data_IF_595686892037
#
_entry.id   IF_595686892037
#
_cell.length_a   1.000
_cell.length_b   1.000
_cell.length_c   1.000
_cell.angle_alpha   90.00
_cell.angle_beta   90.00
_cell.angle_gamma   90.00
#
_symmetry.space_group_name_H-M   'P 1'
#
loop_
_entity.id
_entity.type
_entity.pdbx_description
1 polymer ?
#
# COMPACT_ATOMS: atom_id res chain seq x y z
N UNK A 1 -26.56 16.85 -42.01
CA UNK A 1 -25.23 17.22 -41.19
C UNK A 1 -24.83 17.46 -39.90
N UNK A 2 -25.65 18.18 -39.41
CA UNK A 2 -26.12 18.39 -38.40
C UNK A 2 -26.48 16.99 -37.26
N UNK A 3 -27.26 16.02 -37.74
CA UNK A 3 -26.90 14.94 -36.78
C UNK A 3 -25.70 14.22 -36.21
N UNK A 4 -25.22 14.26 -37.53
CA UNK A 4 -23.74 13.55 -37.36
C UNK A 4 -22.73 13.96 -36.29
N UNK A 5 -22.68 16.07 -36.38
CA UNK A 5 -22.37 16.95 -35.67
C UNK A 5 -22.34 16.37 -34.00
N UNK A 6 -23.80 16.64 -33.95
CA UNK A 6 -24.47 16.44 -32.81
C UNK A 6 -24.02 15.00 -31.85
N UNK A 7 -24.23 14.07 -32.70
CA UNK A 7 -23.25 12.76 -32.33
C UNK A 7 -21.83 12.38 -32.02
N UNK A 8 -21.38 13.49 -32.84
CA UNK A 8 -19.93 13.56 -32.62
C UNK A 8 -19.20 14.63 -30.82
N UNK A 9 -20.49 15.80 -31.11
CA UNK A 9 -19.94 16.46 -29.42
C UNK A 9 -20.84 15.26 -28.27
N UNK A 10 -21.44 14.92 -28.61
CA UNK A 10 -22.05 13.43 -27.10
C UNK A 10 -21.24 13.02 -26.88
N UNK A 11 -20.52 12.19 -28.11
CA UNK A 11 -19.49 11.34 -27.68
C UNK A 11 -18.36 11.75 -27.31
N UNK A 12 -17.85 13.43 -27.75
CA UNK A 12 -16.93 14.37 -27.00
C UNK A 12 -16.99 13.89 -25.48
N UNK A 13 -18.16 14.63 -25.53
CA UNK A 13 -19.08 14.92 -23.87
C UNK A 13 -18.77 13.81 -23.13
N UNK A 14 -18.96 12.40 -23.59
CA UNK A 14 -19.21 11.04 -22.93
C UNK A 14 -17.49 10.98 -22.64
N UNK A 15 -16.74 10.52 -23.58
CA UNK A 15 -15.53 10.42 -23.50
C UNK A 15 -14.49 11.75 -22.12
N UNK A 16 -14.53 12.75 -22.66
CA UNK A 16 -14.12 13.47 -21.45
C UNK A 16 -14.82 13.39 -19.99
N UNK A 17 -15.67 12.85 -19.50
CA UNK A 17 -16.67 12.83 -18.48
C UNK A 17 -15.73 11.43 -17.79
N UNK A 18 -15.88 10.39 -18.54
CA UNK A 18 -15.25 9.10 -18.32
C UNK A 18 -13.55 8.84 -17.92
N UNK A 19 -13.17 9.97 -18.88
CA UNK A 19 -11.31 11.03 -18.69
C UNK A 19 -11.16 11.17 -16.90
N UNK A 20 -12.14 12.21 -16.75
CA UNK A 20 -12.10 12.78 -15.36
C UNK A 20 -12.67 11.81 -14.08
N UNK A 21 -13.49 10.83 -14.72
CA UNK A 21 -13.40 10.15 -13.24
C UNK A 21 -12.17 8.91 -13.31
N UNK A 22 -11.21 8.54 -14.14
CA UNK A 22 -10.63 7.79 -14.37
C UNK A 22 -9.11 8.48 -13.52
N UNK A 23 -9.08 9.60 -13.80
CA UNK A 23 -8.05 10.48 -13.47
C UNK A 23 -8.29 10.81 -12.21
N UNK A 24 -9.58 11.49 -11.23
CA UNK A 24 -9.84 11.40 -10.09
C UNK A 24 -9.42 9.89 -9.30
N UNK A 25 -9.97 9.04 -9.98
CA UNK A 25 -9.86 7.40 -9.19
C UNK A 25 -8.46 7.28 -9.28
N UNK A 26 -7.55 7.39 -10.05
CA UNK A 26 -6.09 7.17 -10.36
C UNK A 26 -5.45 8.00 -9.37
N UNK A 27 -5.73 9.65 -9.25
CA UNK A 27 -4.88 10.45 -7.89
C UNK A 27 -5.37 9.52 -6.68
N UNK A 28 -6.69 9.71 -6.61
CA UNK A 28 -7.15 9.08 -5.08
C UNK A 28 -6.54 8.35 -4.58
N UNK A 29 -6.37 7.07 -5.72
CA UNK A 29 -5.53 5.63 -5.28
C UNK A 29 -4.11 5.75 -4.75
N UNK A 30 -3.76 6.31 -5.51
CA UNK A 30 -2.03 6.96 -6.00
C UNK A 30 -2.58 7.70 -4.37
N UNK A 31 -2.75 8.59 -4.03
CA UNK A 31 -2.53 9.53 -2.86
C UNK A 31 -2.70 7.90 -1.72
N UNK A 32 -3.73 7.45 -1.80
CA UNK A 32 -4.42 6.35 -1.10
C UNK A 32 -2.65 5.87 -0.75
N UNK A 33 -2.04 5.49 -1.55
CA UNK A 33 -1.20 4.07 -1.13
C UNK A 33 -0.12 5.11 -1.00
N UNK A 34 0.15 6.15 -1.35
CA UNK A 34 1.60 7.01 -0.73
C UNK A 34 1.22 7.21 0.54
N UNK A 35 -0.26 7.67 1.60
CA UNK A 35 -0.34 7.59 2.70
C UNK A 35 0.26 6.37 3.34
N UNK A 36 -0.66 5.63 2.81
CA UNK A 36 -0.68 4.34 3.88
C UNK A 36 1.00 3.88 3.49
N UNK A 37 1.75 3.49 2.86
CA UNK A 37 2.92 3.07 3.03
C UNK A 37 3.85 4.31 3.60
N UNK A 38 3.79 5.82 3.13
CA UNK A 38 4.53 6.83 3.98
C UNK A 38 4.02 7.43 5.30
N UNK A 39 2.52 7.23 6.21
CA UNK A 39 2.63 7.64 7.31
C UNK A 39 2.56 5.80 8.15
N UNK A 40 2.64 5.09 7.12
CA UNK A 40 2.59 3.37 7.93
C UNK A 40 3.60 3.31 8.56
N UNK A 41 4.91 4.00 7.73
CA UNK A 41 6.08 3.80 8.46
C UNK A 41 6.44 5.08 9.31
N UNK A 42 6.27 5.81 9.22
CA UNK A 42 6.58 6.44 10.43
C UNK A 42 5.18 6.35 11.84
N UNK A 43 4.49 5.67 11.57
CA UNK A 43 3.42 4.86 12.64
C UNK A 43 3.83 3.47 13.10
N UNK A 44 4.80 3.18 12.31
CA UNK A 44 5.80 1.69 13.12
C UNK A 44 6.81 2.15 13.97
N UNK A 45 7.52 3.45 13.36
CA UNK A 45 8.87 3.87 13.96
C UNK A 45 8.25 4.33 15.27
N UNK A 46 7.31 5.14 15.39
CA UNK A 46 6.74 5.74 16.28
C UNK A 46 6.35 5.08 17.52
N UNK A 47 5.37 4.22 16.81
CA UNK A 47 4.46 3.38 18.42
C UNK A 47 5.33 1.63 18.86
N UNK A 48 6.52 1.76 17.90
CA UNK A 48 7.69 0.90 18.28
C UNK A 48 8.58 1.27 19.02
N UNK A 49 8.70 2.45 19.61
CA UNK A 49 9.58 3.36 20.19
C UNK A 49 10.88 3.16 19.41
N UNK A 50 11.06 3.52 17.90
CA UNK A 50 12.29 3.25 17.61
C UNK A 50 12.92 1.64 17.23
N UNK A 51 12.20 0.83 17.63
CA UNK A 51 12.82 -0.49 17.89
C UNK A 51 12.47 -0.99 16.24
N UNK A 52 11.55 -0.76 15.84
CA UNK A 52 11.32 -1.46 14.53
C UNK A 52 10.85 -0.61 13.07
N UNK A 53 11.45 0.77 13.89
CA UNK A 53 11.94 1.69 12.40
C UNK A 53 12.65 2.89 13.05
N UNK A 54 13.43 3.85 12.19
CA UNK A 54 14.42 4.44 12.77
C UNK A 54 13.77 5.41 11.35
N UNK A 55 14.46 7.20 11.15
CA UNK A 55 14.51 7.98 10.24
C UNK A 55 14.88 7.60 8.80
N UNK A 56 15.78 6.60 8.23
CA UNK A 56 15.98 5.41 7.09
C UNK A 56 14.54 5.17 6.76
N UNK A 57 14.02 4.12 7.60
CA UNK A 57 13.14 3.34 7.29
C UNK A 57 11.90 4.38 6.77
N UNK A 58 11.65 5.51 7.40
CA UNK A 58 10.59 6.38 7.17
C UNK A 58 10.94 6.81 5.60
N UNK A 59 12.01 7.38 5.51
CA UNK A 59 12.12 7.51 4.07
C UNK A 59 11.80 7.09 2.63
N UNK A 60 12.73 6.06 3.56
CA UNK A 60 11.99 4.39 2.75
C UNK A 60 10.54 4.45 2.04
N UNK A 61 9.84 4.44 2.75
CA UNK A 61 8.65 4.29 3.01
C UNK A 61 7.62 5.36 2.28
N UNK A 62 8.12 6.50 2.64
CA UNK A 62 7.75 7.31 1.90
C UNK A 62 8.20 7.21 0.43
N UNK A 63 9.52 7.18 -0.03
CA UNK A 63 10.05 7.29 -1.12
C UNK A 63 9.52 5.82 -2.12
N UNK A 64 9.18 4.89 -1.54
CA UNK A 64 8.93 3.55 -2.39
C UNK A 64 7.14 3.82 -2.50
N UNK A 65 6.66 4.51 -1.52
CA UNK A 65 4.86 4.72 -1.43
C UNK A 65 4.55 6.08 -2.31
N UNK A 66 5.45 6.55 -3.37
CA UNK A 66 5.65 7.30 -4.11
C UNK A 66 5.83 6.82 -4.73
N UNK A 67 6.40 5.84 -5.57
CA UNK A 67 7.14 5.36 -6.40
C UNK A 67 5.80 3.88 -6.72
N UNK A 68 4.82 3.48 -5.95
CA UNK A 68 3.92 2.93 -6.53
C UNK A 68 2.87 3.71 -6.61
N UNK A 69 2.85 4.96 -5.90
CA UNK A 69 1.67 5.65 -6.08
C UNK A 69 2.01 6.11 -7.79
N UNK A 70 3.04 6.55 -7.82
CA UNK A 70 3.11 7.11 -9.62
C UNK A 70 2.44 5.84 -10.28
N UNK A 71 3.45 4.54 -9.79
CA UNK A 71 3.29 3.34 -11.11
C UNK A 71 1.12 3.34 -11.02
N UNK A 72 0.55 3.29 -10.00
CA UNK A 72 -0.79 2.97 -9.86
C UNK A 72 -1.44 3.87 -11.05
N UNK A 73 -1.25 5.40 -10.93
CA UNK A 73 -1.66 6.48 -11.40
C UNK A 73 -1.32 6.93 -12.80
N UNK A 74 0.22 6.77 -13.17
CA UNK A 74 0.88 7.58 -14.09
C UNK A 74 0.51 7.24 -15.49
N UNK A 75 -0.13 6.21 -15.93
CA UNK A 75 -0.47 5.67 -17.12
C UNK A 75 -2.43 6.29 -17.04
N UNK A 76 -2.46 6.83 -16.50
CA UNK A 76 -4.23 7.13 -16.24
C UNK A 76 -4.26 8.87 -15.89
N UNK A 77 -3.68 10.00 -15.07
CA UNK A 77 -3.63 11.03 -15.00
C UNK A 77 -2.26 11.66 -14.90
N UNK A 78 -1.41 11.05 -15.15
CA UNK A 78 -0.04 11.61 -14.80
C UNK A 78 0.83 11.38 -13.68
N UNK A 79 -0.02 10.99 -12.59
CA UNK A 79 0.31 10.43 -10.96
C UNK A 79 1.19 11.90 -10.30
N UNK A 80 -0.23 12.49 -10.67
CA UNK A 80 0.63 14.05 -10.27
C UNK A 80 0.50 13.87 -8.42
N UNK A 81 -0.26 13.06 -7.91
CA UNK A 81 -0.66 12.76 -6.11
C UNK A 81 -0.09 13.62 -5.11
N UNK A 82 0.02 14.98 -5.95
CA UNK A 82 0.35 15.80 -4.86
C UNK A 82 -0.46 17.60 -5.61
N UNK A 83 -1.29 18.38 -4.92
CA UNK A 83 -1.54 19.24 -5.50
C UNK A 83 -0.40 20.32 -5.89
N UNK A 84 0.68 20.48 -5.33
CA UNK A 84 1.63 21.24 -5.71
C UNK A 84 2.06 21.21 -7.40
N UNK A 85 2.23 19.35 -7.74
CA UNK A 85 2.73 19.16 -8.48
C UNK A 85 1.81 18.90 -10.04
N UNK A 86 0.37 19.01 -8.99
CA UNK A 86 -0.87 19.45 -10.36
C UNK A 86 -0.40 20.42 -11.06
N UNK A 87 -0.16 21.73 -10.04
CA UNK A 87 -0.46 23.26 -10.19
C UNK A 87 0.89 23.28 -11.26
N UNK A 88 1.69 22.74 -10.67
CA UNK A 88 3.29 22.97 -11.40
C UNK A 88 3.10 22.73 -12.61
N UNK A 89 2.05 21.26 -13.24
CA UNK A 89 1.48 20.92 -14.79
C UNK A 89 0.28 21.80 -15.27
N UNK A 90 -0.76 22.39 -14.60
CA UNK A 90 -1.38 23.82 -14.79
C UNK A 90 -0.43 24.80 -15.61
N UNK A 91 0.65 25.25 -14.62
CA UNK A 91 1.27 26.22 -14.98
C UNK A 91 2.02 25.70 -16.77
N UNK A 92 2.72 25.18 -16.72
CA UNK A 92 3.36 24.54 -17.43
C UNK A 92 2.42 23.81 -18.77
N UNK A 93 1.45 24.35 -18.55
CA UNK A 93 0.05 23.80 -19.61
C UNK A 93 -0.18 22.98 -19.91
N UNK A 94 0.51 21.76 -19.16
CA UNK A 94 0.06 19.99 -19.58
C UNK A 94 -0.59 19.91 -18.56
N UNK A 95 -1.56 20.21 -17.70
CA UNK A 95 -3.22 19.99 -17.53
C UNK A 95 -3.99 21.08 -17.42
N UNK A 96 -5.07 20.81 -18.23
CA UNK A 96 -5.85 22.11 -18.41
C UNK A 96 -6.56 22.15 -16.58
N UNK A 97 -6.74 23.61 -16.67
CA UNK A 97 -6.77 24.31 -15.59
C UNK A 97 -8.25 24.07 -14.61
N UNK A 98 -9.32 23.79 -15.97
CA UNK A 98 -10.49 22.94 -15.04
C UNK A 98 -10.62 21.67 -13.96
N UNK A 99 -9.35 20.96 -14.71
CA UNK A 99 -9.29 20.04 -14.14
C UNK A 99 -8.63 19.64 -12.78
N UNK A 100 -8.05 20.37 -12.22
CA UNK A 100 -7.15 21.30 -11.14
C UNK A 100 -7.99 20.81 -9.94
N UNK A 101 -8.72 21.31 -9.73
CA UNK A 101 -9.88 21.37 -8.64
C UNK A 101 -10.28 19.85 -8.36
N UNK A 102 -10.23 18.97 -9.28
CA UNK A 102 -10.48 17.37 -9.56
C UNK A 102 -9.55 16.66 -8.68
N UNK A 103 -8.33 17.15 -9.27
CA UNK A 103 -6.82 16.43 -9.07
C UNK A 103 -6.93 16.80 -7.62
N UNK A 104 -6.66 17.87 -7.14
CA UNK A 104 -7.11 18.50 -5.56
C UNK A 104 -8.04 17.43 -4.68
N UNK A 105 -8.93 17.41 -4.88
CA UNK A 105 -10.40 16.88 -4.51
C UNK A 105 -9.92 15.14 -4.42
N UNK A 106 -9.65 14.48 -5.25
CA UNK A 106 -9.19 13.04 -5.66
C UNK A 106 -7.65 12.66 -4.47
N UNK A 107 -6.42 13.99 -4.36
CA UNK A 107 -5.46 13.66 -3.84
C UNK A 107 -5.94 13.88 -2.21
N UNK A 108 -6.61 15.00 -1.72
CA UNK A 108 -6.98 14.63 -0.06
C UNK A 108 -7.87 14.26 0.03
N UNK A 109 -8.85 13.50 -0.74
CA UNK A 109 -9.94 12.38 -0.44
C UNK A 109 -8.84 10.73 -0.10
N UNK A 110 -7.98 10.79 -1.35
CA UNK A 110 -7.20 9.41 -0.96
C UNK A 110 -6.04 9.56 -0.13
N UNK A 111 -5.84 10.69 0.53
CA UNK A 111 -4.57 11.32 1.73
C UNK A 111 -5.58 10.68 2.90
N UNK A 112 -7.07 11.03 3.31
CA UNK A 112 -7.74 11.04 4.32
C UNK A 112 -8.07 9.26 4.43
N UNK A 113 -8.27 9.02 3.13
CA UNK A 113 -8.97 7.06 3.55
C UNK A 113 -7.35 6.61 4.01
N UNK A 114 -6.30 6.98 3.28
CA UNK A 114 -5.24 6.32 3.71
C UNK A 114 -4.62 6.43 5.23
N UNK A 115 -5.10 7.42 5.63
CA UNK A 115 -4.95 7.90 6.70
C UNK A 115 -5.77 6.81 7.73
N UNK A 116 -6.60 6.99 7.57
CA UNK A 116 -7.79 5.90 8.07
C UNK A 116 -7.36 4.13 7.96
N UNK A 117 -6.89 4.28 7.06
CA UNK A 117 -6.36 2.92 6.74
C UNK A 117 -5.10 2.63 7.93
N UNK A 118 -4.21 3.37 7.81
CA UNK A 118 -3.01 3.12 9.21
C UNK A 118 -3.62 3.38 10.57
N UNK A 119 -4.79 4.54 10.72
CA UNK A 119 -5.14 4.36 11.87
C UNK A 119 -5.75 3.04 12.39
N UNK A 120 -7.16 2.21 11.74
CA UNK A 120 -7.68 1.17 11.89
C UNK A 120 -5.80 -0.41 12.06
N UNK A 121 -4.91 -0.03 11.01
CA UNK A 121 -3.71 -1.17 11.34
C UNK A 121 -3.48 -0.81 12.69
N UNK A 122 -3.28 0.14 13.11
CA UNK A 122 -2.59 0.77 14.60
C UNK A 122 -3.51 0.73 15.71
N UNK A 123 -4.05 0.41 15.34
CA UNK A 123 -5.59 0.68 16.39
C UNK A 123 -5.36 0.17 18.03
N UNK A 124 -5.17 -1.55 17.58
CA UNK A 124 -4.50 -2.36 18.77
C UNK A 124 -3.23 -1.82 19.45
N UNK A 125 -2.47 -0.83 19.13
CA UNK A 125 -1.39 -0.36 19.83
C UNK A 125 -1.18 0.96 20.27
N UNK A 126 -2.81 1.48 19.99
CA UNK A 126 -2.69 2.90 20.90
C UNK A 126 -3.29 2.45 22.03
N UNK A 127 -2.78 3.46 22.98
CA UNK A 127 -3.11 2.65 24.77
C UNK A 127 -4.47 3.07 24.80
N UNK A 128 -5.22 1.66 25.45
CA UNK A 128 -6.38 1.28 26.29
C UNK A 128 -6.99 0.59 24.87
N UNK A 129 -6.64 -0.14 24.03
CA UNK A 129 -7.50 -0.86 22.87
C UNK A 129 -6.56 -1.90 22.51
N UNK A 130 -7.04 -3.51 23.08
CA UNK A 130 -7.15 -4.42 22.97
C UNK A 130 -8.06 -5.60 21.80
N UNK A 131 -7.64 -5.58 20.64
CA UNK A 131 -8.95 -5.59 19.89
C UNK A 131 -8.95 -6.72 18.42
N UNK A 132 -9.52 -7.87 18.35
CA UNK A 132 -9.54 -8.86 17.64
C UNK A 132 -9.44 -8.27 16.29
N UNK A 133 -9.93 -6.74 16.00
CA UNK A 133 -9.94 -5.80 14.48
C UNK A 133 -8.93 -5.24 13.89
N UNK A 134 -7.83 -5.42 14.83
CA UNK A 134 -6.60 -5.22 13.89
C UNK A 134 -5.44 -6.52 13.11
N UNK A 135 -5.69 -7.53 13.77
CA UNK A 135 -4.74 -8.96 13.10
C UNK A 135 -5.93 -8.38 11.98
N UNK A 136 -7.42 -9.09 11.41
CA UNK A 136 -7.84 -8.78 10.54
C UNK A 136 -8.06 -7.77 9.36
N UNK A 137 -7.68 -6.10 9.94
CA UNK A 137 -7.11 -5.08 8.91
C UNK A 137 -5.92 -5.16 8.45
N UNK A 138 -4.86 -5.94 9.32
CA UNK A 138 -3.57 -6.11 8.70
C UNK A 138 -3.87 -7.11 7.64
N UNK A 139 -4.50 -8.67 7.39
CA UNK A 139 -4.09 -8.84 6.49
C UNK A 139 -5.14 -8.97 5.14
N UNK A 140 -6.56 -8.03 5.24
CA UNK A 140 -7.19 -7.42 4.34
C UNK A 140 -6.62 -6.50 3.72
N UNK A 141 -5.78 -5.47 4.41
CA UNK A 141 -5.55 -4.00 4.04
C UNK A 141 -4.09 -4.58 3.24
N UNK A 142 -3.34 -5.24 4.60
CA UNK A 142 -1.71 -5.79 3.61
C UNK A 142 -1.43 -6.25 2.68
N UNK A 143 -2.75 -7.45 2.23
CA UNK A 143 -2.87 -8.40 1.09
C UNK A 143 -3.41 -7.71 -0.29
N UNK A 144 -4.38 -6.85 0.75
CA UNK A 144 -4.96 -5.90 -0.70
C UNK A 144 -4.12 -4.78 -1.29
N UNK A 145 -3.14 -4.44 -0.38
CA UNK A 145 -2.04 -3.61 -0.89
C UNK A 145 -0.72 -4.03 -1.77
N UNK A 146 -0.70 -5.11 -1.47
CA UNK A 146 0.75 -6.01 -2.21
C UNK A 146 -0.42 -6.14 -3.51
N UNK A 147 -1.49 -7.20 -3.66
CA UNK A 147 -2.03 -6.89 -5.20
C UNK A 147 -2.45 -6.32 -6.11
N UNK A 148 -2.88 -5.01 -5.69
CA UNK A 148 -2.89 -3.69 -5.86
C UNK A 148 -1.93 -3.12 -6.75
N UNK A 149 -0.39 -3.08 -6.11
CA UNK A 149 0.52 -2.82 -6.34
C UNK A 149 1.39 -3.79 -7.35
N UNK A 150 1.02 -5.03 -6.98
CA UNK A 150 1.48 -6.06 -8.26
C UNK A 150 0.61 -5.88 -9.81
N UNK A 151 -0.74 -5.77 -9.63
CA UNK A 151 -1.44 -5.34 -10.30
C UNK A 151 -1.43 -3.99 -11.00
N UNK A 152 -1.14 -2.71 -10.20
CA UNK A 152 -0.54 -1.60 -10.76
C UNK A 152 0.99 -2.02 -11.84
N UNK A 153 2.09 -2.64 -11.54
CA UNK A 153 3.18 -3.41 -12.08
C UNK A 153 2.76 -3.78 -13.37
N UNK A 154 2.15 -4.47 -13.39
CA UNK A 154 2.37 -5.95 -14.44
C UNK A 154 0.99 -5.11 -15.28
N UNK A 155 0.49 -3.91 -15.50
CA UNK A 155 -0.82 -3.54 -15.79
C UNK A 155 -0.29 -2.99 -17.13
N UNK A 156 -0.16 -3.71 -18.65
CA UNK A 156 0.47 -2.84 -19.61
C UNK A 156 -0.79 -1.95 -20.08
N UNK A 157 -1.77 -1.48 -19.80
CA UNK A 157 -2.55 -0.49 -19.55
C UNK A 157 -1.89 0.59 -19.20
N UNK A 158 -1.23 0.46 -18.15
CA UNK A 158 -0.39 1.73 -17.11
C UNK A 158 0.24 2.00 -17.98
N UNK A 159 1.42 2.68 -17.15
CA UNK A 159 2.60 2.54 -16.97
C UNK A 159 3.35 1.29 -18.05
N UNK A 160 3.35 0.60 -17.24
CA UNK A 160 3.88 -0.72 -16.77
C UNK A 160 5.10 -0.97 -16.12
N UNK A 161 5.82 -2.13 -16.07
CA UNK A 161 7.41 -2.19 -15.54
C UNK A 161 8.32 -2.07 -17.02
N UNK A 162 9.59 -1.92 -17.21
CA UNK A 162 10.10 -2.16 -17.96
C UNK A 162 10.64 -3.78 -17.98
N UNK A 163 11.00 -4.11 -18.78
CA UNK A 163 10.82 -5.87 -19.31
C UNK A 163 12.28 -6.20 -18.63
N UNK A 164 11.50 -7.68 -17.17
CA UNK A 164 12.19 -7.69 -16.57
C UNK A 164 12.98 -7.29 -15.07
N UNK A 165 12.28 -5.87 -15.11
CA UNK A 165 12.01 -5.09 -13.46
C UNK A 165 10.66 -5.57 -12.23
N UNK A 166 10.11 -6.23 -13.73
CA UNK A 166 8.98 -6.43 -12.54
C UNK A 166 9.20 -7.31 -11.30
N UNK A 167 9.84 -8.44 -11.33
CA UNK A 167 10.54 -9.03 -10.17
C UNK A 167 10.97 -8.05 -8.83
N UNK A 168 11.70 -7.32 -9.47
CA UNK A 168 12.00 -6.16 -8.21
C UNK A 168 11.23 -5.58 -7.89
N UNK A 169 10.60 -4.65 -8.58
CA UNK A 169 9.39 -3.82 -8.32
C UNK A 169 8.39 -4.39 -7.35
N UNK A 170 8.22 -5.71 -7.71
CA UNK A 170 7.24 -6.44 -6.65
C UNK A 170 8.17 -6.36 -5.42
N UNK A 171 9.45 -6.96 -5.20
CA UNK A 171 10.19 -7.15 -4.03
C UNK A 171 10.19 -5.60 -3.46
N UNK A 172 10.14 -4.70 -3.95
CA UNK A 172 10.02 -3.09 -3.66
C UNK A 172 8.67 -2.56 -2.99
N UNK A 173 7.67 -3.40 -3.28
CA UNK A 173 6.43 -3.04 -2.94
C UNK A 173 6.56 -4.33 -1.74
N UNK A 174 6.87 -5.35 -1.67
CA UNK A 174 6.95 -6.17 -0.23
C UNK A 174 7.91 -5.00 0.64
N UNK A 175 8.84 -4.78 -0.20
CA UNK A 175 9.48 -3.57 0.96
C UNK A 175 8.99 -2.72 1.69
N UNK A 176 8.38 -2.21 1.18
CA UNK A 176 7.24 -0.92 1.29
C UNK A 176 6.33 -1.40 2.65
N UNK A 177 5.68 -2.76 2.10
CA UNK A 177 4.99 -3.00 3.35
C UNK A 177 5.63 -3.45 4.42
N UNK A 178 6.67 -3.99 4.27
CA UNK A 178 7.72 -4.33 5.78
C UNK A 178 7.91 -2.89 6.29
N UNK A 179 8.64 -1.92 5.76
CA UNK A 179 8.87 -0.91 6.65
C UNK A 179 7.53 -0.09 6.99
N UNK A 180 5.94 -0.21 6.37
CA UNK A 180 4.86 0.70 6.98
C UNK A 180 3.74 -0.68 7.81
N UNK A 181 3.88 -1.81 8.35
CA UNK A 181 3.02 -2.22 8.28
C UNK A 181 3.71 -3.65 9.54
N UNK A 182 5.23 -3.85 9.56
CA UNK A 182 5.80 -4.87 10.38
C UNK A 182 4.84 -4.80 11.88
N UNK A 183 5.22 -4.07 12.27
CA UNK A 183 5.14 -3.97 13.62
C UNK A 183 3.43 -4.45 14.35
N UNK A 184 2.71 -4.95 13.94
CA UNK A 184 1.55 -5.69 14.79
C UNK A 184 1.88 -7.21 13.91
N UNK A 185 1.65 -7.96 13.07
CA UNK A 185 2.02 -9.37 13.12
C UNK A 185 3.75 -9.85 11.91
N UNK A 186 4.37 -8.94 11.62
CA UNK A 186 5.33 -9.21 10.74
C UNK A 186 4.92 -8.89 9.28
N UNK A 187 3.63 -8.73 8.45
CA UNK A 187 3.13 -8.13 7.19
C UNK A 187 2.99 -9.88 7.21
N UNK A 188 1.63 -10.38 7.61
CA UNK A 188 1.98 -11.26 6.76
C UNK A 188 0.65 -11.31 5.74
N UNK A 189 1.10 -11.47 4.65
CA UNK A 189 0.17 -11.01 3.44
C UNK A 189 0.25 -12.42 2.25
N UNK A 190 0.44 -13.48 2.72
CA UNK A 190 0.99 -14.38 2.49
C UNK A 190 0.44 -15.37 3.35
N UNK A 191 -0.61 -16.58 2.94
CA UNK A 191 -1.15 -17.68 3.83
C UNK A 191 -0.30 -18.95 3.47
N UNK A 192 0.09 -19.11 2.71
CA UNK A 192 1.43 -20.27 2.59
C UNK A 192 2.36 -19.88 3.58
N UNK A 193 3.26 -18.41 3.28
CA UNK A 193 3.74 -18.36 4.01
C UNK A 193 3.62 -18.12 5.38
N UNK A 194 2.68 -17.73 6.17
CA UNK A 194 2.58 -18.62 7.69
C UNK A 194 2.00 -20.16 7.74
N UNK A 195 1.31 -20.58 6.96
CA UNK A 195 0.66 -21.86 7.13
C UNK A 195 1.45 -22.88 7.73
N UNK A 196 2.27 -23.22 6.14
CA UNK A 196 3.01 -24.21 5.88
C UNK A 196 4.40 -23.92 7.18
N UNK A 197 5.22 -23.06 7.50
CA UNK A 197 6.12 -23.39 8.86
C UNK A 197 5.44 -23.72 9.73
N UNK A 198 4.40 -23.32 10.48
CA UNK A 198 3.48 -23.61 11.46
C UNK A 198 3.02 -24.90 11.11
N UNK A 199 2.66 -25.79 10.55
CA UNK A 199 2.29 -26.92 10.22
C UNK A 199 3.55 -27.58 10.61
N UNK A 200 4.73 -27.19 9.99
CA UNK A 200 6.55 -27.88 10.35
C UNK A 200 6.45 -27.91 11.83
N UNK A 201 6.41 -26.59 12.18
CA UNK A 201 7.22 -26.75 13.84
C UNK A 201 5.96 -27.14 14.14
N UNK A 202 4.46 -27.70 14.26
CA UNK A 202 3.61 -28.69 14.76
C UNK A 202 4.44 -29.89 15.03
N UNK A 203 4.74 -30.45 13.89
CA UNK A 203 5.23 -31.64 13.72
C UNK A 203 6.68 -31.83 13.84
N UNK A 204 7.48 -30.86 14.11
CA UNK A 204 9.36 -30.64 14.62
C UNK A 204 8.70 -30.53 16.29
N UNK A 205 7.60 -30.97 17.04
CA UNK A 205 7.93 -31.14 18.15
C UNK A 205 7.49 -29.78 19.32
N UNK A 206 7.32 -28.46 18.62
CA UNK A 206 6.24 -27.22 18.94
C UNK A 206 5.08 -27.85 19.24
N UNK A 207 4.29 -28.60 19.10
CA UNK A 207 3.20 -29.38 19.70
C UNK A 207 2.00 -28.08 18.77
N UNK A 208 0.60 -28.70 18.91
CA UNK A 208 -0.39 -27.62 18.76
C UNK A 208 -0.18 -25.90 19.24
N UNK A 209 0.42 -25.91 20.19
CA UNK A 209 0.46 -24.24 20.58
C UNK A 209 0.87 -23.60 19.69
N UNK A 210 1.55 -23.88 18.35
CA UNK A 210 1.64 -23.17 17.12
C UNK A 210 0.66 -22.13 16.86
N UNK A 211 -0.79 -22.93 17.35
CA UNK A 211 -1.70 -22.36 16.47
C UNK A 211 -2.98 -21.90 17.25
N UNK A 212 -2.07 -21.16 18.95
CA UNK A 212 -2.96 -21.30 20.07
C UNK A 212 -2.95 -19.61 19.90
N UNK A 213 -4.18 -18.66 20.13
CA UNK A 213 -4.33 -17.08 19.95
C UNK A 213 -4.08 -16.71 21.67
N UNK A 214 -3.10 -15.87 21.71
CA UNK A 214 -2.68 -15.17 23.00
C UNK A 214 -1.55 -14.50 23.46
N UNK A 215 -0.56 -14.72 22.59
CA UNK A 215 0.98 -14.11 22.32
C UNK A 215 0.77 -12.92 21.50
N UNK A 216 1.38 -11.96 21.75
CA UNK A 216 0.76 -10.50 20.71
C UNK A 216 1.26 -10.89 19.22
N UNK A 217 1.93 -12.11 19.16
CA UNK A 217 2.48 -12.71 17.87
C UNK A 217 1.42 -13.66 17.16
N UNK A 218 0.55 -14.33 17.23
CA UNK A 218 0.05 -15.01 16.94
C UNK A 218 -0.02 -16.27 15.49
N UNK A 219 0.25 -14.61 14.37
CA UNK A 219 -0.33 -14.81 13.15
C UNK A 219 1.36 -14.54 12.33
N UNK A 220 2.92 -14.38 13.46
CA UNK A 220 3.91 -14.27 13.05
C UNK A 220 5.22 -15.61 12.66
N UNK A 221 6.14 -15.23 11.96
CA UNK A 221 7.50 -15.68 12.17
C UNK A 221 8.43 -15.31 12.75
N UNK A 222 7.91 -14.63 13.70
CA UNK A 222 8.88 -14.70 14.90
C UNK A 222 9.33 -15.91 15.89
N UNK A 223 8.77 -16.22 15.87
CA UNK A 223 8.85 -18.06 15.90
C UNK A 223 9.74 -18.92 15.28
N UNK A 224 9.94 -18.44 13.58
CA UNK A 224 10.56 -19.31 12.67
C UNK A 224 12.12 -18.47 12.87
N UNK A 225 11.95 -17.40 13.10
CA UNK A 225 13.27 -16.74 13.25
C UNK A 225 14.22 -16.62 15.15
N UNK A 226 13.17 -17.60 15.68
CA UNK A 226 13.26 -17.97 16.83
C UNK A 226 13.95 -19.34 16.94
N UNK A 227 13.76 -20.07 15.57
CA UNK A 227 13.96 -21.75 15.11
C UNK A 227 15.13 -21.40 14.59
N UNK A 228 15.27 -19.89 14.02
CA UNK A 228 17.36 -20.13 13.51
C UNK A 228 17.77 -19.68 14.62
N UNK A 229 17.73 -18.83 15.42
CA UNK A 229 18.60 -18.28 16.51
C UNK A 229 18.63 -19.53 17.75
N UNK A 230 17.44 -20.10 17.71
CA UNK A 230 17.14 -21.13 19.25
C UNK A 230 18.24 -22.68 18.79
N UNK A 231 17.93 -22.75 17.33
CA UNK A 231 18.94 -24.00 17.61
C UNK A 231 20.58 -23.38 16.42
N UNK A 232 20.76 -22.36 16.71
CA UNK A 232 21.81 -22.01 16.58
C UNK A 232 22.64 -21.82 17.72
N UNK A 233 21.80 -21.42 18.70
CA UNK A 233 22.24 -21.24 20.35
C UNK A 233 22.33 -22.30 21.38
N UNK A 234 22.33 -23.37 20.81
CA UNK A 234 22.30 -24.66 21.43
C UNK A 234 23.50 -25.56 21.33
N UNK A 235 24.65 -24.57 20.95
CA UNK A 235 25.70 -25.27 20.69
C UNK A 235 26.41 -24.04 21.68
#
# INVERSE_FOLDING_TARGET
MEYRENMKNLRGKCTLRKDIIREFLAELLGTFVLILFGCGSVAQTVLSRETKGELLTIHIGFTLGVMLAVYMAGGISGGHVNPAVSLGMVILGKLPLKKFPIYVAAQFIGAFLGSCAVFCLYYGKLPSHFNIITPLSLEVIGTGALVLCILAIIDKKNIGAPKGMEPLLVGLSILAIAVSMALNCGYPINPARDLGPRLFTAVAGWGLDVFRYGKPCSFCYHDLISFVVSAASTN
#
